data_IF_953211514125
#
_entry.id   IF_953211514125
#
_cell.length_a   1.000
_cell.length_b   1.000
_cell.length_c   1.000
_cell.angle_alpha   90.00
_cell.angle_beta   90.00
_cell.angle_gamma   90.00
#
_symmetry.space_group_name_H-M   'P 1'
#
loop_
_entity.id
_entity.type
_entity.pdbx_description
1 polymer ?
#
# COMPACT_ATOMS: atom_id res chain seq x y z
N UNK A 1 4.47 -35.32 1.60
CA UNK A 1 5.02 -34.56 3.31
C UNK A 1 4.21 -32.99 2.93
N UNK A 2 2.87 -33.43 3.99
CA UNK A 2 2.38 -31.80 4.13
C UNK A 2 3.59 -30.51 4.07
N UNK A 3 3.97 -29.66 3.31
CA UNK A 3 4.74 -28.26 4.25
C UNK A 3 4.02 -27.66 4.91
N UNK A 4 3.52 -28.10 5.63
CA UNK A 4 2.88 -27.13 7.42
C UNK A 4 3.90 -25.99 7.19
N UNK A 5 3.90 -24.81 6.16
CA UNK A 5 4.37 -23.55 6.37
C UNK A 5 4.19 -23.19 7.54
N UNK A 6 4.39 -22.98 8.61
CA UNK A 6 4.37 -22.53 10.23
C UNK A 6 4.02 -21.13 9.67
N UNK A 7 4.92 -20.44 9.04
CA UNK A 7 4.36 -18.98 8.13
C UNK A 7 2.78 -18.91 8.07
N UNK A 8 1.87 -20.00 7.74
CA UNK A 8 0.59 -19.67 7.83
C UNK A 8 -0.29 -19.41 9.27
N UNK A 9 0.30 -20.13 9.89
CA UNK A 9 -0.40 -19.95 11.50
C UNK A 9 0.86 -19.16 12.43
N UNK A 10 1.54 -18.45 12.22
CA UNK A 10 2.32 -17.55 12.75
C UNK A 10 2.80 -15.99 11.69
N UNK A 11 2.12 -15.94 10.72
CA UNK A 11 1.79 -14.65 10.14
C UNK A 11 0.25 -14.18 11.34
N UNK A 12 0.77 -12.81 11.92
CA UNK A 12 -0.36 -13.07 12.85
C UNK A 12 -1.91 -12.49 11.87
N UNK A 13 -2.61 -12.62 12.34
CA UNK A 13 -3.59 -12.45 11.88
C UNK A 13 -3.88 -10.86 11.55
N UNK A 14 -3.70 -9.98 10.54
CA UNK A 14 -3.15 -8.96 10.62
C UNK A 14 -4.95 -8.02 10.75
N UNK A 15 -5.50 -8.50 11.03
CA UNK A 15 -6.92 -8.14 11.11
C UNK A 15 -6.84 -7.27 12.42
N UNK A 16 -6.00 -7.87 13.59
CA UNK A 16 -5.73 -7.33 14.85
C UNK A 16 -4.86 -6.87 15.27
N UNK A 17 -4.22 -5.51 14.39
CA UNK A 17 -3.68 -5.02 14.49
C UNK A 17 -4.18 -3.30 14.90
N UNK A 18 -5.51 -3.73 14.96
CA UNK A 18 -6.79 -1.73 15.33
C UNK A 18 -5.98 -1.84 16.68
N UNK A 19 -5.64 -2.94 17.72
CA UNK A 19 -5.94 -2.78 19.39
C UNK A 19 -4.93 -2.39 20.03
N UNK A 20 -3.73 -1.75 19.32
CA UNK A 20 -2.28 -0.95 19.69
C UNK A 20 -2.61 0.26 19.05
N UNK A 21 -3.06 1.05 19.27
CA UNK A 21 -2.44 2.62 19.10
C UNK A 21 -1.17 2.69 19.55
N UNK A 22 -0.17 2.53 19.26
CA UNK A 22 1.15 3.33 19.64
C UNK A 22 1.91 3.59 18.64
N UNK A 23 1.60 4.85 18.25
CA UNK A 23 2.77 5.85 17.38
C UNK A 23 2.30 7.19 17.58
N UNK A 24 2.78 7.96 18.77
CA UNK A 24 2.83 9.65 18.33
C UNK A 24 3.89 9.77 18.64
N UNK A 25 5.04 8.82 18.53
CA UNK A 25 6.63 8.73 18.36
C UNK A 25 7.42 8.04 16.93
N UNK A 26 8.79 9.04 16.78
CA UNK A 26 9.52 8.41 16.02
C UNK A 26 9.97 6.83 16.27
N UNK A 27 10.39 7.02 16.98
CA UNK A 27 11.01 5.69 17.36
C UNK A 27 10.11 4.40 17.23
N UNK A 28 8.61 4.49 17.55
CA UNK A 28 7.77 3.31 17.31
C UNK A 28 7.44 2.73 16.31
N UNK A 29 7.34 4.22 15.10
CA UNK A 29 7.16 4.44 13.74
C UNK A 29 8.40 3.19 13.13
N UNK A 30 9.75 3.42 13.39
CA UNK A 30 10.64 2.88 12.75
C UNK A 30 10.74 0.99 12.80
N UNK A 31 10.17 0.88 14.74
CA UNK A 31 10.05 -0.80 15.12
C UNK A 31 8.91 -1.18 13.92
N UNK A 32 8.10 -0.46 13.61
CA UNK A 32 7.26 -0.76 12.64
C UNK A 32 7.39 -1.41 11.39
N UNK A 33 8.03 -0.34 10.92
CA UNK A 33 8.60 -0.44 9.39
C UNK A 33 9.84 -2.24 9.53
N UNK A 34 10.28 -2.16 10.57
CA UNK A 34 10.93 -3.20 10.63
C UNK A 34 10.45 -4.58 10.75
N UNK A 35 9.16 -4.26 11.90
CA UNK A 35 8.07 -5.61 11.70
C UNK A 35 7.48 -5.66 10.83
N UNK A 36 6.72 -5.27 9.96
CA UNK A 36 6.16 -5.15 8.31
C UNK A 36 7.84 -5.80 7.03
N UNK A 37 8.83 -5.41 7.15
CA UNK A 37 10.30 -5.84 7.06
C UNK A 37 10.61 -7.31 6.97
N UNK A 38 10.39 -7.90 8.15
CA UNK A 38 10.74 -9.04 8.80
C UNK A 38 9.19 -10.13 8.01
N UNK A 39 8.49 -9.61 8.50
CA UNK A 39 6.88 -10.45 7.68
C UNK A 39 6.99 -10.47 6.24
N UNK A 40 7.23 -9.58 5.50
CA UNK A 40 7.07 -9.69 4.31
C UNK A 40 8.27 -10.35 4.06
N UNK A 41 9.46 -10.61 3.74
CA UNK A 41 10.43 -11.20 4.15
C UNK A 41 10.48 -12.92 4.67
N UNK A 42 10.04 -12.99 5.52
CA UNK A 42 9.29 -14.39 5.61
C UNK A 42 8.16 -15.18 4.80
N UNK A 43 7.07 -13.97 4.71
CA UNK A 43 6.08 -14.52 3.66
C UNK A 43 6.59 -14.38 2.68
N UNK A 44 7.63 -13.88 1.58
CA UNK A 44 7.84 -14.38 0.07
C UNK A 44 9.20 -15.33 0.32
N UNK A 45 9.69 -16.06 1.26
CA UNK A 45 10.42 -17.28 1.45
C UNK A 45 9.54 -17.86 1.91
N UNK A 46 8.03 -18.02 2.16
CA UNK A 46 7.18 -19.17 2.44
C UNK A 46 6.93 -19.59 0.95
N UNK A 47 6.69 -18.67 0.27
CA UNK A 47 6.16 -18.57 -1.48
C UNK A 47 6.78 -18.69 -2.75
N UNK A 48 8.36 -19.43 -2.09
CA UNK A 48 9.04 -19.89 -2.69
C UNK A 48 8.81 -21.91 -2.68
N UNK A 49 8.40 -22.25 -1.88
CA UNK A 49 8.27 -23.11 -1.65
C UNK A 49 6.76 -23.74 -1.52
N UNK A 50 5.80 -23.00 -1.56
CA UNK A 50 4.72 -22.98 -2.04
C UNK A 50 3.61 -23.66 -3.19
N UNK A 51 3.63 -24.86 -3.51
CA UNK A 51 3.01 -25.54 -4.96
C UNK A 51 1.88 -25.36 -4.84
N UNK A 52 0.92 -25.28 -4.02
CA UNK A 52 -0.71 -24.40 -3.99
C UNK A 52 -0.66 -23.49 -4.55
N UNK A 53 -1.58 -23.74 -5.52
CA UNK A 53 -2.07 -22.05 -6.49
C UNK A 53 -3.34 -21.71 -5.48
N UNK A 54 -4.00 -22.02 -5.20
CA UNK A 54 -5.15 -21.24 -3.85
C UNK A 54 -4.31 -20.35 -2.58
N UNK A 55 -3.41 -21.23 -2.08
CA UNK A 55 -1.96 -20.86 -0.79
C UNK A 55 -1.39 -19.98 -1.19
N UNK A 56 -0.90 -20.33 -2.73
CA UNK A 56 -0.15 -19.22 -3.08
C UNK A 56 -0.56 -17.20 -3.41
N UNK A 57 -2.16 -17.48 -3.86
CA UNK A 57 -3.07 -16.27 -4.41
C UNK A 57 -3.17 -15.72 -2.50
N UNK A 58 -3.22 -16.58 -2.05
CA UNK A 58 -3.39 -15.88 -0.49
C UNK A 58 -2.47 -15.71 -0.26
N UNK A 59 -0.99 -16.06 -0.45
CA UNK A 59 0.14 -15.50 0.35
C UNK A 59 0.53 -14.28 -0.48
N UNK A 60 0.33 -14.15 -1.44
CA UNK A 60 0.21 -13.22 -2.34
C UNK A 60 -0.53 -12.23 -2.10
N UNK A 61 -1.69 -12.04 -1.79
CA UNK A 61 -2.55 -11.11 -1.06
C UNK A 61 -1.89 -10.48 0.33
N UNK A 62 -1.41 -11.71 1.23
CA UNK A 62 -0.74 -11.11 2.33
C UNK A 62 0.55 -9.63 2.36
N UNK A 63 0.95 -10.63 1.11
CA UNK A 63 2.18 -10.12 1.03
C UNK A 63 2.15 -8.94 0.78
N UNK A 64 0.91 -8.40 -0.13
CA UNK A 64 0.49 -7.23 -0.77
C UNK A 64 -0.21 -5.75 0.02
N UNK A 65 -0.93 -6.84 1.48
CA UNK A 65 -1.29 -6.05 2.34
C UNK A 65 -0.14 -5.54 3.44
N UNK A 66 0.61 -6.56 3.50
CA UNK A 66 2.21 -6.18 4.36
C UNK A 66 2.94 -4.90 3.56
N UNK A 67 3.08 -4.95 2.32
CA UNK A 67 3.56 -3.20 1.79
C UNK A 67 2.60 -2.69 1.69
N UNK A 68 1.12 -2.57 1.93
CA UNK A 68 0.50 -1.20 1.68
C UNK A 68 0.94 -1.07 3.14
N UNK A 69 0.55 -1.77 4.40
CA UNK A 69 0.43 -1.58 5.34
C UNK A 69 1.96 -0.38 6.15
N UNK A 70 3.37 -0.99 5.71
CA UNK A 70 4.33 -0.46 5.47
C UNK A 70 4.37 0.80 4.68
N UNK A 71 4.18 1.14 3.47
CA UNK A 71 3.62 1.84 3.15
C UNK A 71 3.23 3.09 3.46
N UNK A 72 1.97 3.31 4.04
CA UNK A 72 1.17 3.82 5.43
C UNK A 72 1.90 4.45 6.07
N UNK A 73 2.90 3.68 6.94
CA UNK A 73 3.69 3.69 7.90
C UNK A 73 4.81 4.56 7.71
N UNK A 74 5.12 4.74 6.55
CA UNK A 74 6.55 5.34 5.95
C UNK A 74 5.68 6.68 4.86
N UNK A 75 4.44 6.68 4.86
CA UNK A 75 3.74 8.19 4.84
C UNK A 75 3.49 9.03 5.70
N UNK A 76 3.32 8.32 7.13
CA UNK A 76 3.15 8.77 8.01
C UNK A 76 4.33 9.76 8.64
N UNK A 77 5.71 9.09 8.47
CA UNK A 77 6.80 9.69 8.70
C UNK A 77 7.24 10.45 7.75
N UNK A 78 6.42 11.18 6.63
CA UNK A 78 7.01 11.99 5.43
C UNK A 78 7.87 11.21 4.42
N UNK A 79 8.31 10.27 4.62
CA UNK A 79 9.60 9.37 3.81
C UNK A 79 8.63 8.80 2.36
N UNK A 80 8.10 10.09 1.51
CA UNK A 80 6.97 9.68 0.68
C UNK A 80 7.42 8.53 -0.77
N UNK A 81 9.00 9.04 -1.39
CA UNK A 81 9.17 7.91 -2.30
C UNK A 81 9.30 6.25 -1.55
N UNK A 82 9.94 6.11 -0.31
CA UNK A 82 9.75 4.98 -0.11
C UNK A 82 8.33 4.37 -0.04
N UNK A 83 7.76 5.34 0.78
CA UNK A 83 5.73 4.65 0.71
C UNK A 83 5.80 4.35 -1.15
N UNK A 84 5.67 4.84 -1.99
CA UNK A 84 5.35 5.11 -3.23
C UNK A 84 6.32 3.67 -3.79
N UNK A 85 7.81 3.39 -3.35
CA UNK A 85 7.87 2.22 -4.14
C UNK A 85 7.03 0.65 -3.03
N UNK A 86 6.35 0.89 -1.95
CA UNK A 86 6.14 0.28 -1.01
C UNK A 86 4.93 -0.40 -1.63
N UNK A 87 3.71 0.75 -1.82
CA UNK A 87 2.59 0.89 -2.62
C UNK A 87 2.87 0.24 -4.06
N UNK A 88 3.44 0.80 -4.77
CA UNK A 88 3.82 -0.05 -6.08
C UNK A 88 4.36 -1.85 -5.92
N UNK A 89 5.08 -2.39 -4.74
CA UNK A 89 5.47 -3.65 -4.45
C UNK A 89 4.09 -3.87 -4.36
N UNK A 90 3.12 -3.58 -3.31
CA UNK A 90 1.96 -3.64 -3.51
C UNK A 90 1.00 -4.08 -4.46
N UNK A 91 1.41 -3.42 -5.14
CA UNK A 91 -0.26 -3.52 -6.13
C UNK A 91 0.62 -4.33 -7.04
N UNK A 92 2.07 -5.18 -7.40
CA UNK A 92 2.51 -5.78 -8.13
C UNK A 92 2.37 -7.49 -7.96
N UNK A 93 1.74 -7.55 -5.96
CA UNK A 93 1.51 -8.33 -5.83
C UNK A 93 0.02 -8.88 -5.47
N UNK A 94 -0.94 -7.89 -5.50
CA UNK A 94 -2.35 -7.70 -5.61
C UNK A 94 -2.82 -6.32 -6.40
N UNK A 95 -3.11 -5.96 -8.04
CA UNK A 95 -3.62 -5.19 -8.29
C UNK A 95 -4.97 -4.53 -7.82
N UNK A 96 -6.21 -5.27 -7.04
CA UNK A 96 -7.18 -4.88 -6.68
C UNK A 96 -7.51 -4.26 -5.22
N UNK A 97 -6.35 -3.77 -5.06
CA UNK A 97 -6.17 -2.99 -3.63
C UNK A 97 -6.73 -1.53 -4.02
N UNK A 98 -7.87 -1.24 -4.28
CA UNK A 98 -8.91 -0.12 -4.43
C UNK A 98 -7.68 0.68 -3.42
N UNK A 99 -7.50 0.83 -2.22
CA UNK A 99 -7.42 1.68 -0.98
C UNK A 99 -5.48 1.85 -1.70
N UNK A 100 -4.59 1.04 -2.16
CA UNK A 100 -3.59 1.20 -1.92
C UNK A 100 -3.28 2.32 -3.22
N UNK A 101 -4.09 1.81 -4.81
CA UNK A 101 -3.93 2.82 -5.74
C UNK A 101 -4.08 4.27 -4.93
N UNK A 102 -5.63 4.46 -4.03
CA UNK A 102 -5.33 6.00 -3.37
C UNK A 102 -4.38 6.43 -2.63
N UNK A 103 -3.32 5.95 -1.80
CA UNK A 103 -2.70 6.05 -0.93
C UNK A 103 -1.26 6.26 -1.67
N UNK A 104 -1.58 5.39 -2.68
CA UNK A 104 -0.27 6.23 -3.88
C UNK A 104 -0.62 7.10 -4.31
N UNK A 105 -1.53 7.69 -4.85
CA UNK A 105 -2.02 8.96 -5.93
C UNK A 105 -2.03 10.03 -4.81
N UNK A 106 -2.47 9.38 -3.46
CA UNK A 106 -2.40 11.00 -2.52
C UNK A 106 -1.22 11.45 -2.24
N UNK A 107 -0.06 10.43 -2.19
CA UNK A 107 1.31 10.85 -2.48
C UNK A 107 1.58 11.86 -3.22
N UNK A 108 1.85 11.12 -4.73
CA UNK A 108 1.56 11.70 -5.99
C UNK A 108 1.10 13.22 -6.15
N UNK A 109 -0.11 13.25 -5.40
CA UNK A 109 -0.48 14.41 -5.49
C UNK A 109 0.07 15.38 -4.41
N UNK A 110 0.74 15.12 -3.41
CA UNK A 110 1.31 15.33 -2.30
C UNK A 110 2.96 16.24 -3.03
N UNK A 111 3.39 15.31 -3.44
CA UNK A 111 4.91 15.79 -4.72
C UNK A 111 4.47 16.51 -5.71
N UNK A 112 3.46 17.21 -5.78
CA UNK A 112 2.60 17.83 -7.16
C UNK A 112 2.79 16.78 -8.76
N UNK A 113 2.98 15.70 -8.66
CA UNK A 113 2.77 14.92 -9.80
C UNK A 113 1.57 14.31 -9.94
N UNK A 114 0.83 15.77 -10.78
CA UNK A 114 -0.50 15.40 -10.82
C UNK A 114 -0.93 14.39 -12.02
N UNK A 115 -0.22 13.86 -12.95
CA UNK A 115 -0.68 13.28 -14.28
C UNK A 115 -0.85 11.85 -13.04
N UNK A 116 0.31 11.11 -12.07
CA UNK A 116 0.39 9.80 -11.86
C UNK A 116 -0.70 10.29 -10.55
N UNK A 117 -1.13 11.04 -9.87
CA UNK A 117 -2.21 10.76 -8.93
C UNK A 117 -3.54 10.61 -10.14
N UNK A 118 -3.38 11.35 -11.05
CA UNK A 118 -4.54 11.10 -11.21
C UNK A 118 -4.90 9.58 -12.12
N UNK A 119 -4.07 9.11 -12.46
CA UNK A 119 -3.88 7.98 -12.91
C UNK A 119 -4.21 6.89 -11.85
N UNK A 120 -3.69 7.19 -10.75
CA UNK A 120 -3.92 5.77 -9.98
C UNK A 120 -5.39 6.51 -9.33
N UNK A 121 -5.95 7.57 -9.13
CA UNK A 121 -7.57 8.06 -8.52
C UNK A 121 -8.82 7.33 -9.35
N UNK A 122 -7.81 7.27 -10.74
CA UNK A 122 -8.91 6.32 -11.73
C UNK A 122 -8.76 4.56 -11.73
N UNK A 123 -7.79 4.30 -11.25
CA UNK A 123 -7.77 2.93 -11.26
C UNK A 123 -8.53 2.55 -9.53
N UNK A 124 -8.14 3.30 -8.64
CA UNK A 124 -8.87 3.08 -7.35
C UNK A 124 -10.40 3.19 -7.90
N UNK A 125 -10.54 4.18 -8.70
CA UNK A 125 -12.27 4.35 -8.80
C UNK A 125 -12.85 3.12 -10.00
N UNK A 126 -11.82 2.41 -10.75
CA UNK A 126 -12.37 1.48 -11.84
C UNK A 126 -12.46 0.10 -10.95
N UNK A 127 -12.14 0.02 -9.57
CA UNK A 127 -12.35 -1.02 -8.81
C UNK A 127 -12.95 -0.70 -7.82
N UNK A 128 -13.51 0.56 -7.21
CA UNK A 128 -14.50 0.90 -6.76
C UNK A 128 -14.71 2.51 -6.97
N UNK A 129 -16.19 2.31 -7.43
CA UNK A 129 -16.68 3.32 -8.47
C UNK A 129 -17.54 4.29 -7.16
N UNK A 130 -17.79 3.84 -6.37
CA UNK A 130 -18.43 4.74 -4.98
C UNK A 130 -17.45 5.29 -3.78
N UNK A 131 -16.43 5.24 -4.24
CA UNK A 131 -15.15 5.63 -3.51
C UNK A 131 -14.84 7.13 -3.50
N UNK A 132 -15.77 7.76 -2.42
CA UNK A 132 -16.03 9.32 -2.24
C UNK A 132 -14.64 9.84 -2.28
N UNK A 133 -13.52 9.59 -1.79
CA UNK A 133 -12.20 10.14 -1.26
C UNK A 133 -11.54 10.11 -2.59
N UNK A 134 -11.67 9.23 -3.77
CA UNK A 134 -10.76 9.06 -4.80
C UNK A 134 -11.47 10.07 -5.66
N UNK A 135 -12.94 10.19 -5.90
CA UNK A 135 -13.27 11.01 -6.60
C UNK A 135 -13.30 12.32 -6.47
N UNK A 136 -13.12 12.94 -4.89
CA UNK A 136 -12.98 14.25 -4.76
C UNK A 136 -11.21 14.65 -4.90
N UNK A 137 -10.30 13.35 -4.58
CA UNK A 137 -8.88 13.84 -5.16
C UNK A 137 -8.48 14.25 -6.26
N UNK A 138 -9.39 13.25 -7.56
CA UNK A 138 -9.45 13.38 -8.44
C UNK A 138 -9.52 15.09 -9.35
N UNK A 139 -10.51 15.13 -8.70
CA UNK A 139 -11.28 16.46 -9.16
C UNK A 139 -10.29 17.52 -8.65
N UNK A 140 -9.82 17.49 -7.59
CA UNK A 140 -8.41 18.65 -7.22
C UNK A 140 -7.45 18.22 -7.81
N UNK A 141 -6.75 16.87 -8.41
CA UNK A 141 -6.01 16.84 -9.01
C UNK A 141 -5.89 17.68 -10.57
N UNK A 142 -7.28 17.33 -10.83
CA UNK A 142 -7.43 17.76 -12.05
C UNK A 142 -7.45 19.16 -12.19
N UNK A 143 -8.17 19.71 -11.55
CA UNK A 143 -7.66 21.49 -11.73
C UNK A 143 -6.71 21.99 -11.27
N UNK A 144 -5.73 21.62 -10.07
CA UNK A 144 -4.53 22.21 -9.59
C UNK A 144 -3.81 21.75 -11.02
N UNK A 145 -3.75 20.40 -11.87
CA UNK A 145 -3.31 20.49 -13.12
C UNK A 145 -3.13 21.66 -14.19
N UNK A 146 -4.51 22.26 -13.97
CA UNK A 146 -4.90 23.33 -14.91
C UNK A 146 -4.80 24.37 -14.59
N UNK A 147 -4.28 24.91 -13.70
CA UNK A 147 -3.94 25.79 -12.63
C UNK A 147 -2.89 26.11 -12.75
N UNK A 148 -1.90 24.99 -12.80
CA UNK A 148 -0.11 25.33 -12.68
C UNK A 148 0.14 25.10 -14.31
N UNK A 149 -0.33 24.63 -15.13
CA UNK A 149 -0.62 24.80 -16.67
C UNK A 149 -0.45 26.42 -16.78
N UNK A 150 -1.77 27.18 -16.28
CA UNK A 150 -2.19 28.31 -16.88
C UNK A 150 -1.25 29.56 -16.02
N UNK A 151 -0.46 29.03 -14.92
CA UNK A 151 0.73 29.57 -14.38
C UNK A 151 2.14 29.93 -14.83
N UNK A 152 2.35 28.93 -16.26
CA UNK A 152 3.40 29.25 -16.81
C UNK A 152 3.34 29.67 -18.11
N UNK A 153 1.86 30.53 -18.57
CA UNK A 153 1.98 31.30 -19.57
C UNK A 153 1.47 32.57 -19.34
#
# INVERSE_FOLDING_TARGET
MSTNCECIANIPDFCSFSDTSPADNSLDKEKSIEAYTNCIEEAKKCLRFTENPISREKLCKQIAIGYNERGFVRYRKVDFEDAISDYTKALSYDSSLYFTHYNRGLIHYRLGRFEEAIYDMKEALSLKPDFKPAQQCLHQAETDKQNSQSSQQ
#
